data_IF_517372463589
#
_entry.id   IF_517372463589
#
_cell.length_a   1.000
_cell.length_b   1.000
_cell.length_c   1.000
_cell.angle_alpha   90.00
_cell.angle_beta   90.00
_cell.angle_gamma   90.00
#
_symmetry.space_group_name_H-M   'P 1'
#
loop_
_entity.id
_entity.type
_entity.pdbx_description
1 polymer ?
#
# COMPACT_ATOMS: atom_id res chain seq x y z
N UNK A 1 11.25 -156.83 -67.46
CA UNK A 1 11.91 -158.26 -67.68
C UNK A 1 12.75 -158.61 -68.43
N UNK A 2 13.89 -159.47 -67.59
CA UNK A 2 13.48 -160.38 -66.30
C UNK A 2 14.15 -159.49 -65.57
N UNK A 3 13.57 -159.23 -63.91
CA UNK A 3 13.74 -160.35 -62.86
C UNK A 3 14.83 -161.02 -62.80
N UNK A 4 16.06 -160.35 -62.52
CA UNK A 4 16.55 -160.85 -61.32
C UNK A 4 15.87 -160.83 -59.85
N UNK A 5 15.15 -162.14 -59.64
CA UNK A 5 15.06 -162.51 -57.98
C UNK A 5 16.48 -162.99 -57.80
N UNK A 6 17.07 -162.17 -56.57
CA UNK A 6 17.80 -161.88 -55.92
C UNK A 6 16.90 -162.50 -54.92
N UNK A 7 16.84 -164.08 -54.88
CA UNK A 7 16.63 -165.17 -53.45
C UNK A 7 17.33 -164.41 -52.45
N UNK A 8 16.92 -163.61 -52.08
CA UNK A 8 16.94 -163.05 -50.15
C UNK A 8 16.81 -164.40 -49.62
N UNK A 9 17.85 -164.97 -49.49
CA UNK A 9 18.15 -166.00 -48.56
C UNK A 9 18.31 -165.53 -47.37
N UNK A 10 17.04 -165.84 -46.45
CA UNK A 10 16.57 -165.17 -44.84
C UNK A 10 18.06 -165.81 -44.09
N UNK A 11 18.84 -165.08 -43.85
CA UNK A 11 19.87 -164.96 -43.11
C UNK A 11 19.35 -165.45 -41.82
N UNK A 12 19.44 -166.84 -41.60
CA UNK A 12 19.02 -167.82 -39.99
C UNK A 12 19.17 -166.41 -39.07
N UNK A 13 18.40 -166.09 -38.55
CA UNK A 13 18.40 -165.34 -37.06
C UNK A 13 19.22 -166.02 -35.88
N UNK A 14 20.60 -166.74 -35.58
CA UNK A 14 21.23 -167.02 -34.85
C UNK A 14 22.23 -167.59 -35.00
N UNK A 15 23.37 -167.61 -34.42
CA UNK A 15 24.80 -168.41 -34.32
C UNK A 15 24.60 -169.22 -33.57
N UNK A 16 25.22 -170.62 -33.95
CA UNK A 16 25.26 -171.96 -33.23
C UNK A 16 26.16 -171.24 -31.87
N UNK A 17 25.69 -172.25 -30.80
CA UNK A 17 26.63 -171.99 -29.39
C UNK A 17 27.39 -173.07 -28.88
N UNK A 18 28.62 -172.90 -29.32
CA UNK A 18 29.88 -173.61 -28.82
C UNK A 18 30.44 -173.24 -27.06
N UNK A 19 30.92 -174.57 -26.67
CA UNK A 19 31.42 -174.46 -25.10
C UNK A 19 32.17 -173.10 -24.59
N UNK A 20 33.18 -172.88 -25.73
CA UNK A 20 33.75 -171.69 -25.56
C UNK A 20 33.43 -170.63 -26.76
N UNK A 21 32.64 -169.89 -27.02
CA UNK A 21 32.30 -169.01 -28.12
C UNK A 21 32.14 -167.98 -27.28
N UNK A 22 31.73 -166.70 -28.09
CA UNK A 22 31.87 -165.19 -27.93
C UNK A 22 30.62 -164.99 -27.08
N UNK A 23 30.63 -163.87 -26.06
CA UNK A 23 29.47 -163.61 -24.97
C UNK A 23 28.05 -163.39 -26.13
N UNK A 24 27.52 -163.90 -26.08
CA UNK A 24 25.62 -163.62 -26.82
C UNK A 24 25.49 -161.88 -26.96
N UNK A 25 25.56 -161.40 -25.56
CA UNK A 25 25.40 -160.19 -25.57
C UNK A 25 26.36 -159.20 -26.33
N UNK A 26 27.61 -159.68 -25.96
CA UNK A 26 28.15 -158.43 -26.93
C UNK A 26 28.46 -158.95 -28.20
N UNK A 27 27.79 -159.88 -28.97
CA UNK A 27 27.54 -160.45 -30.44
C UNK A 27 26.36 -159.86 -30.68
N UNK A 28 25.33 -159.75 -30.20
CA UNK A 28 23.78 -158.97 -30.65
C UNK A 28 24.01 -157.54 -30.40
N UNK A 29 24.75 -156.57 -29.63
CA UNK A 29 24.90 -155.31 -29.37
C UNK A 29 25.81 -154.94 -30.52
N UNK A 30 27.44 -155.71 -31.26
CA UNK A 30 27.95 -155.56 -32.31
C UNK A 30 26.80 -155.89 -33.29
N UNK A 31 25.86 -156.84 -33.66
CA UNK A 31 25.25 -157.07 -34.93
C UNK A 31 24.17 -155.83 -34.85
N UNK A 32 23.67 -154.84 -33.57
CA UNK A 32 22.78 -153.99 -33.86
C UNK A 32 23.46 -153.10 -34.16
N UNK A 33 24.99 -152.61 -33.19
CA UNK A 33 25.43 -151.30 -34.26
C UNK A 33 25.94 -151.83 -35.74
N UNK A 34 26.10 -152.84 -36.10
CA UNK A 34 26.40 -153.14 -37.34
C UNK A 34 25.32 -152.44 -38.70
N UNK A 35 24.13 -152.96 -38.22
CA UNK A 35 23.18 -152.89 -38.93
C UNK A 35 22.68 -151.47 -38.56
N UNK A 36 22.45 -151.31 -37.36
CA UNK A 36 22.80 -149.82 -37.51
C UNK A 36 23.93 -148.89 -38.24
N UNK A 37 25.35 -149.04 -38.25
CA UNK A 37 25.89 -148.47 -39.76
C UNK A 37 25.23 -148.62 -40.99
N UNK A 38 24.93 -149.81 -41.46
CA UNK A 38 24.58 -150.20 -42.40
C UNK A 38 23.51 -149.92 -42.87
N UNK A 39 22.70 -149.25 -42.57
CA UNK A 39 21.06 -148.37 -42.46
C UNK A 39 21.53 -146.98 -42.41
N UNK A 40 22.23 -146.43 -41.54
CA UNK A 40 23.07 -144.94 -42.03
C UNK A 40 23.34 -144.85 -43.45
N UNK A 41 24.54 -145.63 -43.64
CA UNK A 41 25.53 -145.75 -44.82
C UNK A 41 24.40 -146.27 -45.85
N UNK A 42 23.34 -146.70 -45.95
CA UNK A 42 22.33 -146.85 -46.85
C UNK A 42 21.75 -145.36 -47.21
N UNK A 43 21.38 -144.92 -45.94
CA UNK A 43 20.36 -143.48 -45.94
C UNK A 43 21.64 -142.29 -46.95
N UNK A 44 23.07 -142.77 -46.71
CA UNK A 44 23.86 -141.57 -46.88
C UNK A 44 23.72 -141.79 -48.52
N UNK A 45 24.47 -143.23 -48.61
CA UNK A 45 23.90 -143.44 -50.19
C UNK A 45 23.04 -142.98 -51.03
N UNK A 46 22.10 -143.08 -50.36
CA UNK A 46 20.26 -142.65 -51.13
C UNK A 46 20.41 -141.18 -51.26
N UNK A 47 20.82 -140.48 -50.42
CA UNK A 47 21.13 -139.03 -50.27
C UNK A 47 21.82 -138.65 -51.35
N UNK A 48 23.14 -139.35 -51.25
CA UNK A 48 24.07 -139.02 -52.43
C UNK A 48 23.30 -139.22 -53.64
N UNK A 49 22.72 -140.25 -53.93
CA UNK A 49 22.30 -140.53 -55.03
C UNK A 49 21.13 -139.71 -56.04
N UNK A 50 20.39 -139.19 -54.85
CA UNK A 50 19.35 -137.99 -54.58
C UNK A 50 19.62 -136.51 -55.04
N UNK A 51 21.27 -135.93 -54.29
CA UNK A 51 22.18 -135.04 -54.65
C UNK A 51 22.74 -135.44 -55.91
N UNK A 52 23.17 -136.44 -56.44
CA UNK A 52 23.96 -136.47 -57.61
C UNK A 52 22.73 -136.50 -59.08
N UNK A 53 21.30 -136.56 -58.76
CA UNK A 53 20.50 -136.35 -59.87
C UNK A 53 20.10 -135.31 -59.33
N UNK A 54 20.19 -134.46 -59.00
CA UNK A 54 20.01 -132.64 -58.02
C UNK A 54 20.59 -132.25 -59.75
N UNK A 55 21.84 -132.18 -59.06
CA UNK A 55 23.18 -131.53 -59.52
C UNK A 55 22.78 -132.19 -61.50
N UNK A 56 22.76 -133.45 -61.79
CA UNK A 56 22.63 -133.76 -63.22
C UNK A 56 21.40 -132.49 -63.90
N UNK A 57 20.51 -132.69 -63.19
CA UNK A 57 19.27 -131.65 -63.42
C UNK A 57 19.60 -130.19 -63.40
N UNK A 58 20.38 -129.76 -62.74
CA UNK A 58 20.65 -128.08 -62.56
C UNK A 58 22.31 -128.04 -63.22
N UNK A 59 22.50 -128.76 -63.70
CA UNK A 59 23.93 -128.76 -64.89
C UNK A 59 23.21 -128.68 -66.29
N UNK A 60 22.24 -130.07 -66.54
CA UNK A 60 21.38 -129.62 -68.15
C UNK A 60 20.77 -128.43 -68.24
N UNK A 61 19.72 -127.81 -66.68
CA UNK A 61 19.71 -126.51 -66.96
C UNK A 61 20.11 -125.80 -67.54
N UNK A 62 21.11 -125.31 -66.99
CA UNK A 62 22.51 -124.38 -67.36
C UNK A 62 23.26 -124.44 -68.60
N UNK A 63 23.12 -125.73 -68.35
CA UNK A 63 23.74 -126.17 -70.32
C UNK A 63 22.55 -125.71 -71.16
N UNK A 64 21.18 -126.11 -70.86
CA UNK A 64 20.54 -125.47 -72.37
C UNK A 64 20.64 -123.82 -71.89
N UNK A 65 20.46 -122.89 -70.46
CA UNK A 65 20.79 -122.12 -70.33
C UNK A 65 22.45 -121.40 -71.42
N UNK A 66 23.01 -122.17 -71.35
CA UNK A 66 24.47 -121.70 -72.25
C UNK A 66 24.10 -121.76 -73.73
N UNK A 67 23.43 -123.13 -73.73
CA UNK A 67 23.10 -123.22 -75.29
C UNK A 67 21.70 -122.26 -76.09
N UNK A 68 20.93 -121.66 -75.31
CA UNK A 68 20.17 -120.55 -75.01
C UNK A 68 20.75 -119.04 -75.42
N UNK A 69 21.72 -118.74 -74.73
CA UNK A 69 23.04 -117.50 -74.93
C UNK A 69 23.54 -117.96 -75.94
N UNK A 70 24.29 -118.82 -76.16
CA UNK A 70 25.08 -119.27 -77.69
C UNK A 70 24.27 -118.84 -78.20
N UNK A 71 23.42 -119.51 -78.51
CA UNK A 71 22.42 -119.13 -80.02
C UNK A 71 21.83 -117.78 -79.75
N UNK A 72 21.80 -116.93 -78.64
CA UNK A 72 21.19 -115.63 -79.27
C UNK A 72 22.56 -114.88 -79.45
N UNK A 73 24.02 -115.18 -78.80
CA UNK A 73 25.00 -114.87 -79.58
C UNK A 73 25.49 -114.34 -80.66
N UNK A 74 24.83 -116.12 -81.23
CA UNK A 74 25.22 -116.51 -82.87
C UNK A 74 24.59 -115.85 -83.61
N UNK A 75 22.99 -115.74 -83.37
CA UNK A 75 23.06 -114.85 -84.00
C UNK A 75 22.20 -113.27 -84.31
N UNK A 76 22.99 -112.78 -82.85
CA UNK A 76 23.12 -111.28 -82.78
C UNK A 76 24.59 -110.85 -83.41
N UNK A 77 25.77 -112.20 -83.53
CA UNK A 77 27.15 -112.03 -84.27
C UNK A 77 27.16 -112.50 -86.21
N UNK A 78 26.11 -112.79 -86.09
CA UNK A 78 26.12 -113.34 -87.58
C UNK A 78 25.21 -111.85 -88.76
N UNK A 79 25.36 -111.43 -89.79
CA UNK A 79 25.31 -110.98 -90.57
C UNK A 79 23.82 -110.36 -90.52
N UNK A 80 22.85 -109.44 -90.42
CA UNK A 80 21.78 -109.32 -90.33
C UNK A 80 20.90 -110.03 -91.88
N UNK A 81 20.56 -111.03 -91.73
CA UNK A 81 20.26 -111.67 -93.55
C UNK A 81 18.29 -111.68 -92.83
N UNK A 82 17.80 -111.43 -91.77
CA UNK A 82 16.43 -112.08 -91.28
C UNK A 82 15.72 -110.96 -90.89
N UNK A 83 14.55 -110.19 -91.17
CA UNK A 83 13.70 -109.50 -90.82
C UNK A 83 13.79 -109.79 -89.14
N UNK A 84 13.40 -110.77 -88.39
CA UNK A 84 13.31 -110.79 -87.06
C UNK A 84 14.64 -110.47 -86.26
N UNK A 85 15.80 -110.54 -86.53
CA UNK A 85 17.60 -110.25 -86.27
C UNK A 85 17.67 -109.00 -86.20
N UNK A 86 16.87 -108.09 -87.32
CA UNK A 86 17.06 -106.94 -87.45
C UNK A 86 16.20 -106.31 -86.96
N UNK A 87 14.67 -106.71 -86.30
CA UNK A 87 13.87 -105.78 -85.24
C UNK A 87 14.21 -106.08 -83.76
N UNK A 88 14.70 -107.19 -83.46
CA UNK A 88 15.15 -107.56 -82.06
C UNK A 88 17.13 -106.21 -81.86
N UNK A 89 17.54 -106.40 -82.83
CA UNK A 89 18.98 -105.19 -82.89
C UNK A 89 18.23 -103.82 -82.67
N UNK A 90 16.85 -103.22 -83.74
CA UNK A 90 16.80 -101.85 -83.31
C UNK A 90 15.63 -102.02 -81.90
N UNK A 91 14.91 -103.04 -81.54
CA UNK A 91 14.60 -102.71 -80.09
C UNK A 91 15.16 -102.50 -78.85
N UNK A 92 16.62 -103.48 -78.90
CA UNK A 92 17.68 -103.18 -78.28
C UNK A 92 18.26 -101.84 -78.29
N UNK A 93 18.37 -101.24 -79.23
CA UNK A 93 19.03 -99.74 -79.78
C UNK A 93 17.95 -98.63 -79.54
N UNK A 94 16.77 -99.46 -79.53
CA UNK A 94 16.21 -97.98 -79.74
C UNK A 94 15.70 -98.25 -77.42
N UNK A 95 15.96 -99.37 -77.35
CA UNK A 95 15.91 -99.39 -75.44
C UNK A 95 17.14 -98.69 -74.99
N UNK A 96 18.02 -99.12 -75.38
CA UNK A 96 19.38 -98.42 -75.40
C UNK A 96 19.72 -96.77 -75.36
N UNK A 97 18.86 -96.41 -76.35
CA UNK A 97 18.80 -94.81 -76.47
C UNK A 97 17.51 -94.25 -75.78
N UNK A 98 16.70 -94.50 -75.59
CA UNK A 98 15.90 -94.43 -74.30
C UNK A 98 16.46 -94.52 -72.77
N UNK A 99 17.47 -95.46 -72.86
CA UNK A 99 17.48 -95.03 -71.32
C UNK A 99 18.94 -94.17 -70.86
N UNK A 100 19.41 -94.02 -72.20
CA UNK A 100 20.56 -93.05 -72.10
C UNK A 100 19.76 -91.52 -72.45
N UNK A 101 18.79 -91.38 -73.37
CA UNK A 101 17.69 -90.29 -73.25
C UNK A 101 17.55 -89.39 -71.98
N UNK A 102 17.23 -90.93 -71.05
CA UNK A 102 17.06 -90.83 -69.42
C UNK A 102 17.64 -90.61 -68.50
N UNK A 103 19.10 -90.45 -68.62
CA UNK A 103 20.20 -90.48 -67.97
C UNK A 103 20.21 -88.89 -68.56
N UNK A 104 20.68 -88.86 -69.90
CA UNK A 104 20.74 -87.35 -69.89
C UNK A 104 19.56 -86.33 -69.29
N UNK A 105 18.11 -86.87 -69.43
CA UNK A 105 17.45 -86.33 -68.45
C UNK A 105 17.66 -85.99 -67.19
N UNK A 106 17.73 -86.90 -67.06
CA UNK A 106 17.90 -87.13 -64.88
C UNK A 106 19.24 -85.95 -64.99
N UNK A 107 19.85 -86.20 -65.41
CA UNK A 107 21.47 -85.08 -65.42
C UNK A 107 21.47 -83.89 -65.78
N UNK A 108 20.24 -83.72 -66.81
CA UNK A 108 20.27 -81.90 -67.30
C UNK A 108 19.29 -81.61 -65.60
N UNK A 109 18.05 -82.48 -65.24
CA UNK A 109 17.15 -82.32 -64.39
C UNK A 109 18.39 -81.37 -63.08
N UNK A 110 19.25 -82.75 -62.47
CA UNK A 110 20.27 -82.10 -61.47
C UNK A 110 20.87 -80.77 -61.72
N UNK A 111 21.71 -80.80 -63.22
CA UNK A 111 22.51 -80.10 -63.29
C UNK A 111 21.35 -78.28 -62.96
N UNK A 112 20.19 -78.47 -63.67
CA UNK A 112 19.37 -77.27 -63.45
C UNK A 112 18.90 -77.19 -61.94
N UNK A 113 19.04 -78.33 -61.12
CA UNK A 113 18.63 -77.89 -59.77
C UNK A 113 19.60 -77.38 -59.33
N UNK A 114 20.95 -77.70 -58.63
CA UNK A 114 22.17 -77.33 -58.82
C UNK A 114 22.48 -75.20 -59.11
N UNK A 115 21.95 -75.24 -60.49
CA UNK A 115 22.07 -73.95 -61.13
C UNK A 115 21.19 -72.89 -60.25
N UNK A 116 19.72 -73.61 -60.06
CA UNK A 116 19.25 -72.96 -59.60
C UNK A 116 19.37 -72.86 -57.95
N UNK A 117 19.74 -73.84 -56.66
CA UNK A 117 20.46 -73.83 -55.53
C UNK A 117 21.45 -72.87 -55.34
N UNK A 118 22.78 -72.50 -56.57
CA UNK A 118 23.52 -71.73 -56.80
C UNK A 118 22.87 -70.08 -56.66
N UNK A 119 21.91 -69.77 -57.65
CA UNK A 119 21.10 -68.69 -58.02
C UNK A 119 20.75 -68.09 -56.64
N UNK A 120 19.56 -68.82 -56.23
CA UNK A 120 19.04 -68.59 -55.05
C UNK A 120 20.11 -68.45 -53.81
N UNK A 121 20.77 -69.14 -53.71
CA UNK A 121 22.09 -68.72 -52.54
C UNK A 121 22.96 -67.34 -52.69
N UNK A 122 23.35 -67.47 -53.92
CA UNK A 122 23.64 -66.04 -54.47
C UNK A 122 22.47 -65.14 -54.37
N UNK A 123 21.02 -64.90 -54.57
CA UNK A 123 20.69 -64.00 -54.28
C UNK A 123 20.31 -63.05 -52.81
N UNK A 124 20.47 -65.10 -51.99
CA UNK A 124 20.40 -64.54 -50.49
C UNK A 124 21.81 -64.25 -49.88
N UNK A 125 22.45 -64.21 -50.55
CA UNK A 125 24.02 -63.46 -49.76
C UNK A 125 23.73 -62.07 -50.41
N UNK A 126 23.22 -61.53 -51.48
CA UNK A 126 23.49 -60.42 -51.93
C UNK A 126 22.43 -59.51 -50.95
N UNK A 127 21.10 -60.13 -50.90
CA UNK A 127 19.86 -59.46 -49.83
C UNK A 127 20.38 -59.18 -48.58
N UNK A 128 20.99 -60.25 -47.94
CA UNK A 128 21.98 -60.31 -46.47
C UNK A 128 22.70 -59.15 -46.44
N UNK A 129 23.43 -59.18 -47.37
CA UNK A 129 24.86 -58.13 -47.09
C UNK A 129 23.88 -56.69 -47.25
N UNK A 130 22.84 -56.75 -48.31
CA UNK A 130 22.28 -55.20 -48.12
C UNK A 130 21.48 -54.59 -47.36
N UNK A 131 20.64 -56.09 -46.65
CA UNK A 131 20.08 -55.36 -45.47
C UNK A 131 20.67 -55.38 -43.98
N UNK A 132 22.32 -55.73 -44.13
CA UNK A 132 22.98 -55.84 -43.27
C UNK A 132 23.67 -54.16 -43.02
N UNK A 133 24.02 -53.82 -44.53
CA UNK A 133 24.37 -52.29 -44.75
C UNK A 133 23.47 -51.83 -44.71
N UNK A 134 22.10 -51.80 -44.45
CA UNK A 134 21.01 -50.83 -44.34
C UNK A 134 20.64 -50.53 -43.61
N UNK A 135 21.09 -51.54 -42.87
CA UNK A 135 20.72 -51.79 -40.86
C UNK A 135 21.38 -51.08 -40.50
N UNK A 136 23.30 -51.30 -40.52
CA UNK A 136 24.47 -50.39 -39.89
C UNK A 136 23.84 -48.94 -40.36
N UNK A 137 24.05 -48.52 -41.95
CA UNK A 137 23.51 -47.75 -41.93
C UNK A 137 22.56 -46.62 -41.24
N UNK A 138 21.09 -47.30 -41.14
CA UNK A 138 20.09 -46.79 -40.45
C UNK A 138 20.11 -46.45 -38.35
N UNK A 139 21.18 -47.48 -38.10
CA UNK A 139 21.71 -47.19 -36.69
C UNK A 139 22.57 -45.95 -36.68
N UNK A 140 23.22 -45.93 -37.85
CA UNK A 140 24.24 -44.77 -37.88
C UNK A 140 23.85 -43.38 -37.22
N UNK A 141 22.91 -43.27 -38.53
CA UNK A 141 21.96 -42.32 -38.42
C UNK A 141 21.25 -42.22 -37.16
N UNK A 142 20.34 -43.10 -36.74
CA UNK A 142 19.74 -43.13 -35.62
C UNK A 142 20.44 -42.42 -34.56
N UNK A 143 21.69 -42.89 -34.17
CA UNK A 143 22.42 -42.70 -33.33
C UNK A 143 23.06 -40.97 -33.47
N UNK A 144 23.61 -40.92 -34.65
CA UNK A 144 23.81 -39.34 -35.03
C UNK A 144 22.76 -38.07 -34.41
N UNK A 145 21.36 -39.13 -35.39
CA UNK A 145 19.51 -37.55 -34.66
C UNK A 145 20.18 -37.68 -33.18
N UNK A 146 20.08 -39.55 -32.36
CA UNK A 146 19.93 -39.06 -30.82
C UNK A 146 21.56 -37.73 -30.55
N UNK A 147 21.96 -38.02 -30.46
CA UNK A 147 23.69 -37.20 -30.26
C UNK A 147 23.38 -35.67 -30.56
N UNK A 148 22.59 -35.17 -31.87
CA UNK A 148 21.99 -34.17 -31.87
C UNK A 148 21.16 -33.70 -30.82
N UNK A 149 19.78 -34.37 -30.95
CA UNK A 149 18.89 -34.23 -30.00
C UNK A 149 19.17 -33.98 -28.58
N UNK A 150 19.93 -34.90 -28.01
CA UNK A 150 20.83 -34.67 -26.81
C UNK A 150 21.73 -33.17 -26.41
N UNK A 151 22.54 -33.01 -27.51
CA UNK A 151 23.48 -31.66 -27.68
C UNK A 151 22.46 -30.12 -27.49
N UNK A 152 21.23 -30.49 -28.05
CA UNK A 152 20.11 -29.65 -28.68
C UNK A 152 19.56 -29.55 -27.44
N UNK A 153 18.87 -30.46 -26.16
CA UNK A 153 18.83 -30.56 -25.29
C UNK A 153 19.22 -29.79 -24.08
N UNK A 154 20.77 -30.39 -24.29
CA UNK A 154 21.84 -30.11 -22.70
C UNK A 154 22.00 -27.97 -23.38
N UNK A 155 22.03 -28.01 -25.00
CA UNK A 155 21.99 -26.51 -25.15
C UNK A 155 20.58 -25.62 -24.73
N UNK A 156 19.88 -25.91 -24.94
CA UNK A 156 18.58 -25.08 -24.81
C UNK A 156 18.25 -25.26 -23.16
N UNK A 157 18.85 -26.08 -22.16
CA UNK A 157 19.00 -26.72 -20.80
C UNK A 157 19.94 -25.41 -20.46
N UNK A 158 21.33 -25.12 -20.97
CA UNK A 158 21.71 -24.11 -20.56
C UNK A 158 21.54 -22.64 -20.34
N UNK A 159 20.56 -22.84 -22.18
CA UNK A 159 19.95 -21.60 -22.17
C UNK A 159 19.51 -20.87 -21.39
N UNK A 160 18.13 -21.51 -21.08
CA UNK A 160 17.19 -21.37 -19.59
C UNK A 160 17.70 -21.47 -18.37
N UNK A 161 18.73 -22.28 -17.83
CA UNK A 161 19.18 -21.87 -17.03
C UNK A 161 20.16 -20.46 -16.44
N UNK A 162 20.92 -20.13 -18.05
CA UNK A 162 21.57 -18.52 -18.19
C UNK A 162 19.97 -17.07 -17.80
N UNK A 163 19.34 -17.54 -18.61
CA UNK A 163 18.01 -16.90 -18.65
C UNK A 163 17.59 -16.44 -17.50
N UNK A 164 17.17 -17.96 -16.74
CA UNK A 164 16.52 -18.12 -15.26
C UNK A 164 17.44 -16.95 -14.27
N UNK A 165 19.28 -17.28 -14.68
CA UNK A 165 20.14 -16.59 -13.62
C UNK A 165 19.76 -14.72 -14.07
N UNK A 166 20.05 -14.71 -15.17
CA UNK A 166 19.40 -13.39 -15.65
C UNK A 166 18.60 -12.50 -15.20
N UNK A 167 17.47 -13.51 -15.09
CA UNK A 167 15.94 -12.72 -14.68
C UNK A 167 16.41 -12.74 -12.52
N UNK A 168 16.75 -13.44 -12.29
CA UNK A 168 16.76 -13.77 -10.94
C UNK A 168 17.94 -12.57 -10.45
N UNK A 169 18.96 -12.13 -11.27
CA UNK A 169 19.70 -11.10 -10.97
C UNK A 169 19.24 -9.76 -11.22
N UNK A 170 18.26 -9.80 -12.47
CA UNK A 170 17.57 -8.29 -12.35
C UNK A 170 16.30 -8.14 -11.13
N UNK A 171 15.75 -9.66 -10.96
CA UNK A 171 14.65 -8.85 -9.64
C UNK A 171 15.45 -8.89 -8.41
N UNK A 172 16.84 -9.31 -8.02
CA UNK A 172 17.39 -9.10 -6.55
C UNK A 172 17.75 -7.30 -7.04
N UNK A 173 18.49 -7.12 -8.13
CA UNK A 173 18.69 -5.56 -8.43
C UNK A 173 17.50 -4.94 -8.14
N UNK A 174 16.29 -4.72 -8.96
CA UNK A 174 15.10 -4.35 -8.63
C UNK A 174 14.79 -4.00 -7.17
N UNK A 175 14.68 -4.81 -6.55
CA UNK A 175 14.28 -5.28 -5.23
C UNK A 175 15.14 -4.53 -4.56
N UNK A 176 16.52 -4.79 -4.48
CA UNK A 176 17.42 -3.86 -3.59
C UNK A 176 17.65 -2.29 -4.01
N UNK A 177 17.19 -2.07 -5.18
CA UNK A 177 17.16 -0.57 -5.76
C UNK A 177 15.58 0.27 -5.15
N UNK A 178 14.48 -0.19 -4.93
CA UNK A 178 13.29 -0.84 -4.04
C UNK A 178 13.37 -0.07 -2.84
N UNK A 179 14.35 -1.28 -2.15
CA UNK A 179 14.68 -0.78 -0.63
C UNK A 179 15.24 0.80 -0.26
N UNK A 180 16.09 0.99 -1.02
CA UNK A 180 16.96 1.65 -1.10
C UNK A 180 16.46 3.23 -1.83
N UNK A 181 15.22 3.00 -2.26
CA UNK A 181 14.37 3.91 -2.55
C UNK A 181 13.23 4.26 -0.90
N UNK A 182 12.59 3.48 -0.51
CA UNK A 182 11.87 3.39 0.15
C UNK A 182 12.46 4.02 1.78
N UNK A 183 13.83 3.87 1.69
CA UNK A 183 14.82 3.68 2.95
C UNK A 183 15.11 5.32 3.00
N UNK A 184 15.33 5.82 1.76
CA UNK A 184 15.46 6.99 1.36
C UNK A 184 14.30 8.05 1.99
N UNK A 185 12.92 7.37 1.52
CA UNK A 185 11.89 8.14 1.29
C UNK A 185 11.54 8.11 3.10
N UNK A 186 12.34 7.35 3.81
CA UNK A 186 11.26 7.07 5.42
C UNK A 186 12.09 8.22 6.15
N UNK A 187 13.73 8.30 5.77
CA UNK A 187 14.89 9.08 6.15
C UNK A 187 14.44 10.56 5.92
N UNK A 188 13.88 11.24 5.07
CA UNK A 188 13.02 11.85 4.02
C UNK A 188 12.23 12.29 4.95
N UNK A 189 10.82 11.39 4.81
CA UNK A 189 9.82 11.64 6.48
C UNK A 189 10.14 12.19 7.46
N UNK A 190 11.07 11.21 8.06
CA UNK A 190 11.27 11.68 9.66
C UNK A 190 12.53 12.91 9.69
N UNK A 191 13.29 13.38 8.35
CA UNK A 191 14.11 14.59 8.88
C UNK A 191 12.44 15.78 8.58
N UNK A 192 11.84 15.55 7.51
CA UNK A 192 10.62 16.49 6.87
C UNK A 192 10.17 16.61 8.73
N UNK A 193 9.63 15.73 9.53
CA UNK A 193 9.02 15.94 10.82
C UNK A 193 9.68 16.34 12.10
N UNK A 194 10.81 16.14 11.49
CA UNK A 194 11.88 16.85 12.85
C UNK A 194 11.51 18.33 12.38
N UNK A 195 11.95 19.02 11.15
CA UNK A 195 11.85 20.11 10.32
C UNK A 195 10.38 20.65 11.22
N UNK A 196 9.22 20.12 10.60
CA UNK A 196 8.01 20.71 11.12
C UNK A 196 8.00 20.64 12.98
N UNK A 197 8.67 19.78 13.62
CA UNK A 197 8.60 19.84 14.58
C UNK A 197 9.46 21.07 14.92
N UNK A 198 10.69 21.57 15.22
CA UNK A 198 11.67 22.15 15.54
C UNK A 198 10.41 23.70 15.08
N UNK A 199 10.71 23.74 13.78
CA UNK A 199 9.69 24.99 13.59
C UNK A 199 8.38 25.17 14.32
N UNK A 200 7.59 24.19 14.85
CA UNK A 200 6.31 24.92 15.55
C UNK A 200 7.04 25.11 17.09
N UNK A 201 7.94 24.59 17.56
CA UNK A 201 8.21 24.90 18.79
C UNK A 201 9.55 26.13 18.88
N UNK A 202 9.79 26.40 17.75
CA UNK A 202 10.52 27.84 17.25
C UNK A 202 9.29 28.88 17.36
N UNK A 203 8.03 28.64 16.21
CA UNK A 203 6.80 29.23 16.53
C UNK A 203 6.57 29.81 17.65
N UNK A 204 6.40 28.51 18.65
CA UNK A 204 5.23 28.62 19.91
C UNK A 204 6.06 29.34 21.30
N UNK A 205 7.52 29.22 20.95
CA UNK A 205 8.60 30.15 21.57
C UNK A 205 8.41 31.41 21.36
N UNK A 206 8.77 31.99 20.35
CA UNK A 206 8.22 33.46 19.67
C UNK A 206 7.55 33.99 20.12
N UNK A 207 5.79 33.03 19.70
CA UNK A 207 4.43 33.71 20.23
C UNK A 207 4.57 33.96 21.42
N UNK A 208 5.09 32.65 22.52
CA UNK A 208 5.32 32.84 23.83
C UNK A 208 5.73 34.26 24.35
N UNK A 209 6.85 33.90 23.85
CA UNK A 209 7.65 35.09 24.20
C UNK A 209 7.07 36.93 23.83
N UNK A 210 6.75 36.70 23.06
CA UNK A 210 5.78 38.32 22.44
C UNK A 210 4.50 38.17 23.10
N UNK A 211 3.94 37.03 23.50
CA UNK A 211 2.71 37.65 24.63
C UNK A 211 3.52 37.59 25.65
N UNK A 212 4.50 37.26 26.11
CA UNK A 212 5.31 37.70 27.67
C UNK A 212 5.94 39.22 27.76
N UNK A 213 6.38 39.80 26.73
CA UNK A 213 6.73 40.91 25.86
C UNK A 213 5.67 42.28 26.08
N UNK A 214 4.51 41.95 25.10
CA UNK A 214 3.11 42.45 25.12
C UNK A 214 2.65 42.72 26.60
N UNK A 215 2.49 41.44 27.40
CA UNK A 215 1.89 41.37 28.55
C UNK A 215 2.78 42.37 29.71
N UNK A 216 4.27 42.11 29.55
CA UNK A 216 5.15 43.25 30.27
C UNK A 216 5.28 44.99 30.16
N UNK A 217 5.10 45.20 28.46
CA UNK A 217 4.37 46.44 28.28
C UNK A 217 3.44 47.11 28.63
N UNK A 218 2.30 46.33 28.40
CA UNK A 218 1.22 46.50 29.15
C UNK A 218 1.30 46.45 30.30
N UNK A 219 1.96 46.04 31.33
CA UNK A 219 1.96 45.95 32.70
C UNK A 219 2.38 47.35 33.08
N UNK A 220 3.75 47.86 32.55
CA UNK A 220 4.55 49.35 32.40
C UNK A 220 3.54 50.28 32.10
N UNK A 221 2.79 50.01 31.51
CA UNK A 221 2.29 51.43 30.62
C UNK A 221 0.84 51.41 31.69
N UNK A 222 0.39 50.45 32.33
CA UNK A 222 -0.65 51.08 33.68
C UNK A 222 -0.18 51.07 34.81
N UNK A 223 1.05 50.91 35.21
CA UNK A 223 1.60 51.37 36.28
C UNK A 223 2.19 52.82 36.02
N UNK A 224 2.36 53.20 34.95
CA UNK A 224 3.05 54.55 34.12
C UNK A 224 1.58 55.17 34.57
N UNK A 225 0.32 54.89 33.93
CA UNK A 225 -1.22 55.26 34.27
C UNK A 225 -1.12 55.57 35.78
N UNK A 226 -1.54 54.73 36.18
CA UNK A 226 -1.60 54.99 37.82
C UNK A 226 -0.67 55.70 38.69
N UNK A 227 0.54 55.87 37.71
CA UNK A 227 1.28 56.61 38.77
C UNK A 227 1.12 58.35 38.43
N UNK A 228 0.67 58.94 37.19
CA UNK A 228 0.29 60.03 36.88
C UNK A 228 -1.21 60.10 37.35
N UNK A 229 -2.04 59.32 37.14
CA UNK A 229 -3.11 59.35 37.52
C UNK A 229 -3.13 59.71 39.79
N UNK A 230 -2.13 59.62 40.24
CA UNK A 230 -2.01 59.68 41.55
C UNK A 230 -1.37 60.99 41.41
N UNK A 231 -0.45 61.18 41.13
CA UNK A 231 0.39 62.31 41.03
C UNK A 231 -0.61 63.54 40.13
N UNK A 232 -1.29 63.51 39.18
CA UNK A 232 -2.22 64.67 38.24
C UNK A 232 -3.75 64.61 39.97
N UNK A 233 -4.06 63.32 40.62
CA UNK A 233 -4.96 63.74 41.61
C UNK A 233 -4.11 64.84 42.84
N UNK A 234 -3.07 64.54 43.64
CA UNK A 234 -2.64 64.72 44.27
C UNK A 234 -2.36 66.63 44.10
N UNK A 235 -1.68 66.93 42.85
CA UNK A 235 -1.43 67.47 41.98
C UNK A 235 -2.90 68.76 42.05
N UNK A 236 -4.02 68.30 41.81
CA UNK A 236 -5.27 68.96 41.74
C UNK A 236 -5.79 69.36 43.27
N UNK A 237 -5.43 68.25 44.37
CA UNK A 237 -5.65 68.59 45.43
C UNK A 237 -4.83 69.48 45.84
N UNK A 238 -3.57 69.77 45.85
CA UNK A 238 -2.78 70.34 46.18
C UNK A 238 -3.18 71.91 45.99
N UNK A 239 -3.51 72.29 43.89
CA UNK A 239 -3.93 73.53 43.64
C UNK A 239 -5.67 73.44 44.70
N UNK A 240 -6.42 72.64 44.87
CA UNK A 240 -7.36 73.12 45.62
C UNK A 240 -7.34 73.73 47.19
N UNK A 241 -5.88 73.14 47.40
CA UNK A 241 -5.96 73.51 48.92
C UNK A 241 -5.53 74.90 48.65
N UNK A 242 -4.47 74.79 48.01
CA UNK A 242 -4.10 76.22 48.13
C UNK A 242 -4.55 77.46 47.56
N UNK A 243 -5.81 77.30 46.32
CA UNK A 243 -6.78 77.85 46.45
C UNK A 243 -8.26 78.41 47.62
N UNK A 244 -8.02 77.10 48.21
CA UNK A 244 -8.92 77.15 49.57
C UNK A 244 -8.35 78.18 50.35
N UNK A 245 -7.14 78.11 50.29
CA UNK A 245 -6.45 79.24 51.18
C UNK A 245 -6.14 80.87 50.86
N UNK A 246 -5.70 81.01 49.78
CA UNK A 246 -5.66 82.15 49.03
C UNK A 246 -7.34 82.48 49.06
N UNK A 247 -8.57 82.09 48.94
CA UNK A 247 -10.11 82.50 48.90
C UNK A 247 -10.35 82.87 50.17
N UNK A 248 -10.09 82.07 51.17
CA UNK A 248 -10.39 82.22 52.99
C UNK A 248 -9.00 83.46 53.24
N UNK A 249 -8.11 83.47 52.69
CA UNK A 249 -7.24 85.06 53.42
C UNK A 249 -7.99 86.12 52.36
N UNK A 250 -8.03 86.21 50.89
CA UNK A 250 -8.84 87.11 50.75
C UNK A 250 -10.43 87.27 50.50
N UNK A 251 -11.37 86.30 51.54
CA UNK A 251 -12.55 86.30 52.31
C UNK A 251 -12.10 87.43 53.44
N UNK A 252 -11.18 87.26 54.29
CA UNK A 252 -10.82 87.55 56.25
C UNK A 252 -10.09 88.67 55.42
N UNK A 253 -9.96 89.30 54.13
CA UNK A 253 -9.45 90.57 54.12
C UNK A 253 -10.27 91.57 53.97
N UNK A 254 -11.17 90.81 52.61
CA UNK A 254 -12.67 91.65 52.02
C UNK A 254 -13.81 91.52 53.70
N UNK A 255 -13.62 90.68 54.59
CA UNK A 255 -14.26 91.34 55.74
C UNK A 255 -13.38 91.97 56.70
N UNK A 256 -12.47 92.00 56.81
CA UNK A 256 -11.70 93.50 57.64
C UNK A 256 -11.82 94.47 57.09
N UNK A 257 -11.92 94.80 55.36
CA UNK A 257 -12.30 96.15 54.80
C UNK A 257 -14.05 96.15 55.01
N UNK A 258 -15.10 95.61 55.03
CA UNK A 258 -16.24 95.81 55.22
C UNK A 258 -16.35 96.37 56.75
N UNK A 259 -15.96 95.29 57.41
CA UNK A 259 -15.81 96.01 59.29
C UNK A 259 -14.91 97.26 59.17
N UNK A 260 -13.89 97.48 58.75
CA UNK A 260 -13.47 99.18 58.39
C UNK A 260 -14.19 99.96 57.92
N UNK A 261 -15.08 99.35 56.90
CA UNK A 261 -15.95 100.50 56.20
C UNK A 261 -16.86 100.36 56.63
N UNK A 262 -17.25 100.21 57.80
CA UNK A 262 -18.59 99.97 58.40
C UNK A 262 -18.12 100.72 59.87
N UNK A 263 -16.93 100.43 60.62
CA UNK A 263 -16.63 101.22 61.22
C UNK A 263 -15.84 102.82 61.22
N UNK A 264 -16.05 102.85 59.72
CA UNK A 264 -15.59 104.51 59.44
C UNK A 264 -17.25 105.07 59.00
N UNK A 265 -17.98 104.39 58.84
CA UNK A 265 -19.80 104.73 59.04
C UNK A 265 -20.18 104.98 60.00
N UNK A 266 -19.48 104.29 61.02
CA UNK A 266 -20.49 104.47 62.06
C UNK A 266 -20.24 105.29 62.92
N UNK A 267 -18.50 105.48 62.81
CA UNK A 267 -17.85 106.86 62.79
C UNK A 267 -18.46 108.25 62.68
N UNK A 268 -18.38 107.91 60.85
CA UNK A 268 -18.87 109.36 60.19
C UNK A 268 -20.83 109.37 61.08
N UNK A 269 -21.49 108.56 61.33
CA UNK A 269 -22.97 108.96 61.85
C UNK A 269 -22.94 109.47 63.09
N UNK A 270 -21.75 108.67 63.89
CA UNK A 270 -21.72 109.15 65.40
C UNK A 270 -20.95 110.94 65.47
N UNK A 271 -20.15 110.97 64.38
CA UNK A 271 -19.95 112.51 64.72
C UNK A 271 -20.90 113.19 63.89
N UNK A 272 -21.87 113.54 63.06
CA UNK A 272 -23.08 113.68 62.73
C UNK A 272 -23.79 113.83 63.53
N UNK A 273 -24.59 112.81 64.23
CA UNK A 273 -24.97 112.79 65.39
C UNK A 273 -24.21 113.52 66.81
N UNK A 274 -23.17 113.90 66.89
CA UNK A 274 -22.82 114.77 67.63
C UNK A 274 -22.78 116.48 67.25
N UNK A 275 -22.36 116.42 66.10
CA UNK A 275 -22.47 117.45 65.35
C UNK A 275 -23.73 118.04 65.35
N UNK A 276 -25.05 117.68 65.09
CA UNK A 276 -26.13 118.11 65.16
C UNK A 276 -26.63 118.33 66.79
N UNK A 277 -26.49 117.10 68.04
CA UNK A 277 -26.36 117.20 69.23
C UNK A 277 -26.01 118.94 69.75
N UNK A 278 -24.49 119.02 69.19
CA UNK A 278 -23.54 120.20 69.88
C UNK A 278 -24.63 121.48 69.21
N UNK A 279 -25.35 121.11 68.04
CA UNK A 279 -25.90 122.66 67.15
C UNK A 279 -27.48 122.68 67.51
N UNK A 280 -27.82 121.51 67.77
CA UNK A 280 -29.22 121.50 68.95
C UNK A 280 -29.12 121.85 70.31
N UNK A 281 -27.95 121.95 70.77
CA UNK A 281 -27.80 122.67 72.29
C UNK A 281 -27.07 123.97 71.87
N UNK A 282 -26.79 124.24 71.12
CA UNK A 282 -26.31 125.72 71.13
C UNK A 282 -27.94 126.77 70.32
N UNK A 283 -28.79 125.71 69.65
CA UNK A 283 -30.12 126.70 69.82
C UNK A 283 -30.68 126.44 70.81
N UNK A 284 -30.56 125.60 71.33
CA UNK A 284 -31.30 125.82 72.91
C UNK A 284 -30.74 126.70 73.95
N UNK A 285 -29.58 126.97 73.56
CA UNK A 285 -28.91 128.13 75.04
C UNK A 285 -29.48 129.11 73.92
N UNK A 286 -29.09 129.47 72.54
CA UNK A 286 -29.62 130.72 71.97
C UNK A 286 -31.03 131.39 72.29
N UNK A 287 -32.04 130.01 72.33
CA UNK A 287 -33.48 130.49 72.84
C UNK A 287 -33.40 130.47 74.18
N UNK A 288 -32.69 129.59 74.96
CA UNK A 288 -32.62 130.36 76.69
C UNK A 288 -31.70 131.65 76.70
N UNK A 289 -31.14 131.59 76.29
CA UNK A 289 -31.08 133.46 76.55
C UNK A 289 -31.66 134.25 75.82
N UNK A 290 -32.39 133.94 74.60
CA UNK A 290 -33.82 135.15 73.96
C UNK A 290 -35.05 135.08 75.32
N UNK A 291 -35.62 133.51 76.23
CA UNK A 291 -36.07 133.19 77.02
C UNK A 291 -35.93 134.56 78.18
N UNK A 292 -34.25 134.09 78.64
CA UNK A 292 -33.96 135.27 79.38
C UNK A 292 -34.24 136.59 79.25
N UNK A 293 -33.81 136.87 77.85
CA UNK A 293 -34.04 138.36 77.36
C UNK A 293 -35.70 138.92 77.42
N UNK A 294 -37.11 137.70 77.10
CA UNK A 294 -37.97 138.61 77.74
C UNK A 294 -38.45 138.33 78.61
N UNK A 295 -37.71 137.74 79.79
CA UNK A 295 -37.75 137.59 81.04
C UNK A 295 -37.31 139.35 81.74
N UNK A 296 -36.58 139.90 81.40
CA UNK A 296 -35.93 141.08 81.75
C UNK A 296 -36.59 142.25 81.05
N UNK A 297 -37.08 142.21 79.97
CA UNK A 297 -38.22 142.91 79.50
C UNK A 297 -39.19 142.96 79.93
N UNK A 298 -39.96 141.86 80.25
CA UNK A 298 -41.02 141.68 81.28
C UNK A 298 -40.96 142.65 82.70
N UNK A 299 -39.80 142.81 83.08
CA UNK A 299 -39.68 142.60 84.63
C UNK A 299 -39.35 144.41 84.24
N UNK A 300 -38.89 145.44 83.40
CA UNK A 300 -39.16 146.48 82.94
C UNK A 300 -40.23 146.68 82.98
N UNK A 301 -40.93 146.27 81.81
CA UNK A 301 -42.72 147.01 81.97
C UNK A 301 -43.51 146.89 83.17
N UNK A 302 -42.92 145.96 83.73
CA UNK A 302 -43.78 145.99 85.46
C UNK A 302 -43.25 146.84 86.85
N UNK A 303 -41.91 147.20 86.55
CA UNK A 303 -41.58 148.32 86.59
C UNK A 303 -42.29 149.96 86.72
N UNK A 304 -42.05 149.62 85.15
CA UNK A 304 -42.65 151.41 84.74
C UNK A 304 -44.33 151.48 84.70
N UNK A 305 -45.14 149.95 85.17
CA UNK A 305 -46.68 150.26 85.57
C UNK A 305 -46.79 151.16 87.40
N UNK A 306 -45.95 150.47 87.98
CA UNK A 306 -45.87 150.97 89.40
C UNK A 306 -45.49 152.77 89.29
N UNK A 307 -44.59 153.22 89.15
CA UNK A 307 -44.57 154.25 88.69
C UNK A 307 -45.83 155.02 88.08
N UNK A 308 -46.51 154.52 87.07
CA UNK A 308 -48.05 155.41 86.90
C UNK A 308 -48.84 155.45 87.72
N UNK A 309 -48.81 154.41 88.67
CA UNK A 309 -50.11 154.19 89.78
C UNK A 309 -49.95 155.00 91.20
N UNK A 310 -48.54 155.65 91.24
CA UNK A 310 -48.27 156.37 92.50
C UNK A 310 -48.35 157.75 91.86
N UNK A 311 -48.18 158.30 90.93
CA UNK A 311 -48.82 159.96 90.55
C UNK A 311 -49.91 160.21 90.40
N UNK A 312 -51.31 159.42 90.12
CA UNK A 312 -52.46 159.68 90.00
C UNK A 312 -52.90 159.65 91.05
N UNK A 313 -52.48 160.04 92.51
CA UNK A 313 -53.30 159.90 93.57
C UNK A 313 -54.65 161.23 93.86
N UNK A 314 -53.92 162.16 93.44
CA UNK A 314 -54.07 163.65 93.78
C UNK A 314 -54.11 164.67 92.57
N UNK A 315 -55.27 165.13 92.53
CA UNK A 315 -55.53 166.42 91.70
C UNK A 315 -57.29 166.52 91.48
N UNK A 316 -58.32 167.24 91.74
CA UNK A 316 -59.23 167.53 91.54
C UNK A 316 -60.32 168.03 90.42
N UNK A 317 -61.27 166.98 90.57
CA UNK A 317 -62.60 167.37 89.66
C UNK A 317 -62.88 167.41 88.05
N UNK A 318 -63.51 167.19 87.42
CA UNK A 318 -64.40 167.04 86.46
C UNK A 318 -63.69 165.89 85.03
N UNK A 319 -64.47 165.01 85.06
CA UNK A 319 -65.83 164.19 84.37
C UNK A 319 -66.30 164.90 82.86
N UNK A 320 -66.60 164.13 81.94
CA UNK A 320 -66.81 162.83 81.45
C UNK A 320 -67.05 162.48 80.13
N UNK A 321 -66.57 162.17 79.62
CA UNK A 321 -67.26 161.68 78.18
C UNK A 321 -66.09 160.55 77.01
N UNK A 322 -65.92 159.67 76.00
CA UNK A 322 -67.46 158.34 76.24
C UNK A 322 -66.37 157.51 76.12
N UNK A 323 -67.39 156.46 75.94
CA UNK A 323 -67.15 155.16 75.78
C UNK A 323 -66.72 154.59 74.33
N UNK A 324 -66.54 153.71 73.71
CA UNK A 324 -66.59 152.10 73.96
C UNK A 324 -66.19 150.88 72.57
N UNK A 325 -65.18 150.43 73.57
CA UNK A 325 -65.58 148.71 73.20
C UNK A 325 -65.37 148.08 72.09
N UNK A 326 -65.04 146.37 71.93
CA UNK A 326 -64.23 146.08 71.75
C UNK A 326 -64.46 144.86 70.25
N UNK A 327 -63.46 144.16 70.07
CA UNK A 327 -63.65 143.51 68.69
C UNK A 327 -62.37 142.23 68.59
N UNK A 328 -62.41 141.09 68.93
CA UNK A 328 -61.57 140.03 68.39
C UNK A 328 -61.02 139.81 67.17
N UNK A 329 -59.92 139.33 67.98
CA UNK A 329 -59.55 138.06 66.27
C UNK A 329 -58.34 138.63 65.41
N UNK A 330 -57.28 138.44 65.78
CA UNK A 330 -56.41 137.59 64.08
C UNK A 330 -56.18 138.75 62.97
N UNK A 331 -55.41 139.19 62.70
CA UNK A 331 -54.55 138.62 61.04
C UNK A 331 -53.04 138.69 61.23
N UNK A 332 -52.24 137.83 60.70
CA UNK A 332 -51.74 137.78 59.42
C UNK A 332 -50.64 138.46 59.06
N UNK A 333 -49.26 138.31 58.71
CA UNK A 333 -48.57 138.52 57.94
C UNK A 333 -46.55 138.51 58.21
N UNK A 334 -46.06 138.98 57.38
CA UNK A 334 -45.42 138.11 55.82
C UNK A 334 -44.17 137.24 55.56
N UNK A 335 -44.22 137.08 54.25
CA UNK A 335 -43.05 136.70 53.56
C UNK A 335 -41.62 137.14 53.31
N UNK A 336 -41.24 137.41 52.59
CA UNK A 336 -40.49 135.97 51.63
C UNK A 336 -39.18 136.07 51.12
N UNK A 337 -38.39 135.49 49.58
CA UNK A 337 -38.63 134.64 48.86
C UNK A 337 -37.61 133.84 48.58
N UNK A 338 -38.14 132.71 47.85
CA UNK A 338 -37.27 131.62 47.11
C UNK A 338 -37.42 131.36 45.91
N UNK A 339 -36.33 131.30 45.15
CA UNK A 339 -35.91 131.49 43.26
C UNK A 339 -35.12 130.20 43.45
N UNK A 340 -35.05 129.65 41.97
CA UNK A 340 -34.07 128.57 41.38
C UNK A 340 -33.76 127.35 41.33
N UNK A 341 -34.58 126.81 40.44
CA UNK A 341 -34.45 125.61 39.62
C UNK A 341 -33.62 124.15 40.08
N UNK A 342 -34.21 123.04 39.70
CA UNK A 342 -34.46 122.64 38.99
C UNK A 342 -32.94 121.86 38.48
N UNK A 343 -32.74 120.36 37.92
CA UNK A 343 -33.62 119.54 37.34
C UNK A 343 -32.44 118.48 37.91
N UNK A 344 -33.48 117.13 37.33
CA UNK A 344 -32.72 115.62 36.70
C UNK A 344 -32.70 114.81 37.54
N UNK A 345 -32.18 113.72 37.56
CA UNK A 345 -33.53 112.52 37.29
C UNK A 345 -32.89 111.23 38.13
N UNK A 346 -33.91 110.24 38.51
CA UNK A 346 -33.70 109.26 38.56
C UNK A 346 -33.80 107.67 37.78
N UNK A 347 -33.30 106.64 37.82
CA UNK A 347 -34.07 105.50 36.81
C UNK A 347 -32.85 105.45 35.60
N UNK A 348 -32.45 104.28 35.49
CA UNK A 348 -33.10 103.37 35.30
C UNK A 348 -33.13 102.75 33.31
N UNK A 349 -32.56 101.70 32.84
CA UNK A 349 -32.73 101.07 31.62
C UNK A 349 -32.62 101.92 30.57
N UNK A 350 -31.93 100.85 29.52
CA UNK A 350 -31.69 101.06 27.91
C UNK A 350 -30.36 101.28 27.20
N UNK A 351 -29.89 100.98 26.41
CA UNK A 351 -30.25 99.48 25.45
C UNK A 351 -29.19 99.48 24.61
N UNK A 352 -28.95 98.30 23.97
CA UNK A 352 -29.26 98.37 22.10
C UNK A 352 -27.62 98.36 21.55
N UNK A 353 -27.42 97.42 20.76
CA UNK A 353 -27.37 97.49 19.54
C UNK A 353 -26.66 96.09 18.70
N UNK A 354 -27.07 95.33 18.40
CA UNK A 354 -26.46 94.25 17.27
C UNK A 354 -26.09 94.54 16.26
N UNK A 355 -25.76 93.32 14.76
CA UNK A 355 -25.99 92.08 14.82
C UNK A 355 -25.13 91.42 13.76
N UNK A 356 -25.31 89.87 13.26
CA UNK A 356 -24.95 89.17 12.00
C UNK A 356 -23.46 88.58 12.25
N UNK A 357 -23.20 88.11 11.47
CA UNK A 357 -23.83 87.00 10.65
C UNK A 357 -23.07 85.66 10.35
N UNK A 358 -23.34 84.13 9.63
CA UNK A 358 -22.90 83.63 8.80
C UNK A 358 -22.65 81.70 9.61
N UNK A 359 -22.89 80.83 9.45
CA UNK A 359 -23.16 79.91 8.49
C UNK A 359 -22.08 79.63 7.51
N UNK A 360 -21.70 77.94 8.22
CA UNK A 360 -21.15 77.12 6.65
C UNK A 360 -20.06 76.62 6.90
N UNK A 361 -20.15 75.35 7.09
CA UNK A 361 -19.17 74.29 6.87
C UNK A 361 -19.25 74.04 5.26
N UNK A 362 -18.17 73.47 4.80
CA UNK A 362 -17.58 72.28 5.17
C UNK A 362 -16.29 72.37 4.32
N UNK A 363 -14.97 71.27 4.38
CA UNK A 363 -14.26 70.58 3.60
C UNK A 363 -12.86 70.96 3.46
N UNK A 364 -11.77 70.35 3.95
CA UNK A 364 -10.92 69.50 2.99
C UNK A 364 -10.49 68.32 3.84
#
# INVERSE_FOLDING_TARGET
>A
MPSDEHELLPLGTGFDVVRRGYDRGQVEEHLDRVEADLRILTADRDAAVAQATELARALDHHRAHVEDLRAQVDRLSAPPDTMEGLSERLQRMLRLAQDETRSMRDEAADASRRIREEADEYARRTMNGADEHARKTAAEAEQRARQTLAETDEQARAALEEARGEARAILERAEAEADQARHRYDDGLADNERRRHAMEEEHRNLMDAARAEAAHVRQEAEQERERLDTEGRATREQVENDFAVAMAARRREAMRQLEADEKASRERADKYVGDASEEARRRLREADAEVADMKRLRDRVGQQLNSLRAALGALPTVESFPDEAPGDGRPVLPDPPTHANGTHETGDLGGAAAPEQRSAAPSR
#
